data_IF_836328836498
#
_entry.id   IF_836328836498
#
_cell.length_a   1.000
_cell.length_b   1.000
_cell.length_c   1.000
_cell.angle_alpha   90.00
_cell.angle_beta   90.00
_cell.angle_gamma   90.00
#
_symmetry.space_group_name_H-M   'P 1'
#
loop_
_entity.id
_entity.type
_entity.pdbx_description
1 polymer ?
#
# COMPACT_ATOMS: atom_id res chain seq x y z
N UNK A 1 -50.87 53.73 -5.67
CA UNK A 1 -49.56 52.88 -5.92
C UNK A 1 -49.60 52.15 -4.81
N UNK A 2 -49.95 50.96 -4.49
CA UNK A 2 -49.11 50.55 -3.30
C UNK A 2 -48.48 49.31 -3.38
N UNK A 3 -47.04 50.05 -2.75
CA UNK A 3 -45.86 49.25 -2.45
C UNK A 3 -46.10 48.19 -1.68
N UNK A 4 -45.64 47.22 -1.76
CA UNK A 4 -45.89 45.83 -0.76
C UNK A 4 -44.42 45.98 -0.01
N UNK A 5 -44.60 46.41 1.07
CA UNK A 5 -43.10 45.80 2.25
C UNK A 5 -43.42 44.57 2.70
N UNK A 6 -43.09 43.46 2.20
CA UNK A 6 -42.94 42.43 2.11
C UNK A 6 -41.69 41.37 2.31
N UNK A 7 -40.41 42.60 1.55
CA UNK A 7 -39.04 42.13 1.36
C UNK A 7 -38.06 42.04 2.90
N UNK A 8 -38.63 42.83 3.69
CA UNK A 8 -37.75 42.98 4.80
C UNK A 8 -37.49 41.65 5.95
N UNK A 9 -38.64 41.13 5.96
CA UNK A 9 -38.70 40.31 7.31
C UNK A 9 -38.00 38.55 6.71
N UNK A 10 -38.15 38.18 5.20
CA UNK A 10 -37.70 37.50 4.33
C UNK A 10 -35.91 37.79 4.42
N UNK A 11 -35.58 38.69 4.42
CA UNK A 11 -33.78 39.19 4.13
C UNK A 11 -33.50 38.63 5.89
N UNK A 12 -34.00 39.12 6.60
CA UNK A 12 -33.56 38.98 7.90
C UNK A 12 -33.77 37.23 8.51
N UNK A 13 -34.73 36.57 7.78
CA UNK A 13 -34.82 35.05 8.54
C UNK A 13 -33.57 34.88 7.60
N UNK A 14 -33.20 34.98 6.32
CA UNK A 14 -32.01 34.18 5.53
C UNK A 14 -30.74 34.24 6.44
N UNK A 15 -30.54 35.99 6.80
CA UNK A 15 -29.20 35.97 7.60
C UNK A 15 -29.17 35.36 8.52
N UNK A 16 -30.57 34.99 9.53
CA UNK A 16 -30.18 34.26 10.81
C UNK A 16 -29.35 32.68 10.26
N UNK A 17 -29.93 32.03 9.41
CA UNK A 17 -29.65 30.82 9.13
C UNK A 17 -28.17 30.78 8.72
N UNK A 18 -27.51 31.99 8.44
CA UNK A 18 -25.84 31.25 7.62
C UNK A 18 -25.12 31.65 9.39
N UNK A 19 -25.61 32.01 10.59
CA UNK A 19 -24.53 32.20 11.62
C UNK A 19 -25.03 30.17 12.13
N UNK A 20 -25.38 29.51 11.99
CA UNK A 20 -25.91 28.34 12.78
C UNK A 20 -24.82 27.18 12.54
N UNK A 21 -23.87 27.50 11.74
CA UNK A 21 -22.33 26.63 11.46
C UNK A 21 -22.21 25.98 12.97
N UNK A 22 -22.90 25.08 12.92
CA UNK A 22 -22.29 23.40 14.07
C UNK A 22 -21.37 23.56 14.41
N UNK A 23 -20.21 24.14 15.29
CA UNK A 23 -19.17 23.75 15.42
C UNK A 23 -18.73 22.29 15.76
N UNK A 24 -18.11 21.49 14.68
CA UNK A 24 -18.01 20.44 14.66
C UNK A 24 -16.75 20.19 16.13
N UNK A 25 -17.49 19.87 17.12
CA UNK A 25 -16.65 19.93 18.48
C UNK A 25 -16.25 18.20 18.52
N UNK A 26 -14.77 18.12 17.74
CA UNK A 26 -14.18 16.62 17.41
C UNK A 26 -13.69 16.38 19.26
N UNK A 27 -14.61 15.21 19.72
CA UNK A 27 -13.88 15.11 21.00
C UNK A 27 -12.92 14.39 20.95
N UNK A 28 -11.23 14.38 20.71
CA UNK A 28 -10.17 13.36 21.20
C UNK A 28 -10.39 12.99 22.36
N UNK A 29 -10.94 11.44 22.60
CA UNK A 29 -10.38 11.24 23.57
C UNK A 29 -8.82 10.54 23.56
N UNK A 30 -8.43 10.46 25.01
CA UNK A 30 -6.90 10.44 25.43
C UNK A 30 -6.67 8.96 24.52
N UNK A 31 -5.45 8.73 23.90
CA UNK A 31 -5.30 7.52 23.07
C UNK A 31 -4.92 6.46 24.34
N UNK A 32 -5.64 5.45 24.09
CA UNK A 32 -5.09 4.33 25.39
C UNK A 32 -3.93 3.49 24.32
N UNK A 33 -3.40 2.98 25.48
CA UNK A 33 -1.97 2.28 25.12
C UNK A 33 -2.61 0.70 24.75
N UNK A 34 -2.54 0.88 23.71
CA UNK A 34 -2.28 -0.84 23.00
C UNK A 34 -1.10 -1.65 23.23
N UNK A 35 -1.13 -2.74 23.75
CA UNK A 35 0.48 -3.83 23.85
C UNK A 35 0.38 -4.02 22.08
N UNK A 36 2.17 -4.37 22.01
CA UNK A 36 1.90 -5.04 20.67
C UNK A 36 1.94 -6.11 20.29
N UNK A 37 1.27 -7.01 19.44
CA UNK A 37 1.84 -8.28 19.08
C UNK A 37 2.62 -8.98 18.34
N UNK A 38 3.88 -7.98 18.38
CA UNK A 38 5.10 -8.42 17.90
C UNK A 38 5.91 -8.62 18.54
N UNK A 39 6.73 -9.77 18.93
CA UNK A 39 8.04 -9.84 19.74
C UNK A 39 8.96 -8.73 19.42
N UNK A 40 10.24 -8.70 20.24
CA UNK A 40 11.44 -7.77 20.99
C UNK A 40 12.31 -7.81 19.47
N UNK A 41 12.11 -8.44 18.47
CA UNK A 41 13.27 -8.44 17.43
C UNK A 41 12.19 -8.16 16.07
N UNK A 42 11.35 -7.00 16.16
CA UNK A 42 10.46 -6.78 15.51
C UNK A 42 11.06 -5.69 14.50
N UNK A 43 10.49 -5.93 13.07
CA UNK A 43 10.46 -4.83 11.85
C UNK A 43 9.64 -4.55 11.52
N UNK A 44 9.15 -2.96 10.58
CA UNK A 44 8.29 -2.51 9.28
C UNK A 44 7.03 -3.48 9.92
N UNK A 45 6.09 -2.49 10.94
CA UNK A 45 4.61 -2.63 11.29
C UNK A 45 3.98 -2.24 10.15
N UNK A 46 2.91 -3.19 9.96
CA UNK A 46 1.90 -1.84 9.03
C UNK A 46 0.67 -2.43 9.40
N UNK A 47 -0.30 -1.49 9.30
CA UNK A 47 -1.59 -1.69 9.74
C UNK A 47 -2.72 -1.93 8.64
N UNK A 48 -3.53 -2.85 8.97
CA UNK A 48 -4.92 -2.52 7.71
C UNK A 48 -6.01 -2.51 8.15
N UNK A 49 -7.03 -1.98 7.80
CA UNK A 49 -8.37 -2.43 8.50
C UNK A 49 -8.91 -2.45 7.18
N UNK A 50 -10.30 -3.84 7.63
CA UNK A 50 -10.58 -4.38 6.97
C UNK A 50 -11.88 -3.93 6.92
N UNK A 51 -13.07 -4.52 5.33
CA UNK A 51 -13.75 -3.96 5.39
C UNK A 51 -15.11 -3.94 6.31
N UNK A 52 -14.94 -4.84 7.30
CA UNK A 52 -15.59 -4.75 8.74
C UNK A 52 -15.18 -3.91 10.08
N UNK A 53 -14.50 -3.43 9.52
CA UNK A 53 -13.85 -2.69 10.71
C UNK A 53 -12.61 -3.38 11.68
N UNK A 54 -12.22 -4.73 11.11
CA UNK A 54 -11.33 -5.52 12.21
C UNK A 54 -9.71 -4.60 11.97
N UNK A 55 -9.35 -4.79 12.55
CA UNK A 55 -7.73 -4.00 12.45
C UNK A 55 -6.49 -5.29 12.34
N UNK A 56 -5.80 -5.30 11.05
CA UNK A 56 -5.24 -6.22 11.19
C UNK A 56 -3.40 -6.17 11.20
N UNK A 57 -2.42 -6.25 12.20
CA UNK A 57 -1.14 -5.91 11.60
C UNK A 57 -0.35 -7.26 11.36
N UNK A 58 0.27 -6.42 10.01
CA UNK A 58 1.57 -7.52 9.65
C UNK A 58 2.98 -6.76 10.18
N UNK A 59 3.95 -7.98 10.36
CA UNK A 59 5.41 -7.63 10.74
C UNK A 59 6.49 -8.52 10.83
N UNK A 60 7.58 -8.69 11.08
CA UNK A 60 8.83 -8.55 10.31
C UNK A 60 9.37 -9.63 11.67
N UNK A 61 9.27 -10.86 11.93
CA UNK A 61 10.43 -10.95 12.99
C UNK A 61 11.70 -11.64 12.62
N UNK A 62 12.95 -11.28 13.37
CA UNK A 62 14.33 -11.59 12.68
C UNK A 62 14.88 -12.55 14.09
N UNK A 63 15.37 -13.33 13.87
CA UNK A 63 16.06 -14.91 14.41
C UNK A 63 17.40 -15.29 13.74
N UNK A 64 18.28 -14.83 14.40
CA UNK A 64 19.38 -14.85 13.28
C UNK A 64 19.59 -14.10 12.13
N UNK A 65 19.56 -15.13 11.26
CA UNK A 65 19.20 -14.82 9.60
C UNK A 65 18.17 -15.43 9.28
N UNK A 66 17.33 -15.91 9.66
CA UNK A 66 16.18 -16.05 9.32
C UNK A 66 14.85 -15.14 9.50
N UNK A 67 14.56 -14.69 8.61
CA UNK A 67 13.03 -13.87 8.81
C UNK A 67 11.85 -14.13 8.75
N UNK A 68 10.21 -14.01 9.24
CA UNK A 68 9.48 -14.59 9.26
C UNK A 68 8.09 -13.47 9.12
N UNK A 69 7.62 -13.42 8.23
CA UNK A 69 6.33 -12.66 8.65
C UNK A 69 5.61 -13.03 9.05
N UNK A 70 4.57 -12.33 9.91
CA UNK A 70 3.64 -12.46 11.04
C UNK A 70 2.35 -11.46 10.96
N UNK A 71 1.65 -12.40 11.31
CA UNK A 71 -0.40 -10.93 11.71
C UNK A 71 -0.48 -11.81 12.52
N UNK A 72 -0.97 -10.37 13.13
CA UNK A 72 -2.41 -10.45 14.06
C UNK A 72 -3.41 -9.69 14.13
N UNK A 73 -4.88 -10.38 13.98
CA UNK A 73 -5.59 -9.42 14.61
C UNK A 73 -6.16 -9.00 15.74
N UNK A 74 -6.61 -7.50 15.96
CA UNK A 74 -7.48 -7.07 17.23
C UNK A 74 -8.82 -7.00 17.12
N UNK A 75 -8.82 -8.09 18.25
CA UNK A 75 -10.58 -8.03 18.11
C UNK A 75 -10.76 -7.54 19.78
N UNK A 76 -11.74 -6.64 19.95
CA UNK A 76 -12.24 -6.24 20.82
C UNK A 76 -11.25 -5.52 22.21
N UNK A 77 -10.03 -4.96 21.42
CA UNK A 77 -8.91 -4.08 22.11
C UNK A 77 -7.91 -5.30 22.44
N UNK A 78 -7.74 -6.49 22.05
CA UNK A 78 -6.72 -7.83 22.37
C UNK A 78 -6.80 -7.94 21.25
N UNK A 79 -5.60 -8.50 20.62
CA UNK A 79 -4.81 -8.70 19.82
C UNK A 79 -4.97 -10.23 19.98
N UNK A 80 -5.21 -10.92 18.70
CA UNK A 80 -5.14 -12.72 19.10
C UNK A 80 -3.80 -12.98 19.08
N UNK A 81 -3.12 -14.38 18.97
CA UNK A 81 -1.73 -15.03 18.60
C UNK A 81 -1.17 -14.63 17.12
N UNK A 82 -0.19 -14.32 17.28
CA UNK A 82 0.60 -13.98 16.34
C UNK A 82 0.27 -14.84 15.38
N UNK A 83 0.52 -15.01 13.63
CA UNK A 83 -0.25 -16.50 12.89
C UNK A 83 1.71 -15.84 12.02
N UNK A 84 2.69 -16.93 11.43
CA UNK A 84 3.16 -16.81 10.78
C UNK A 84 2.77 -17.11 9.07
N UNK A 85 2.90 -16.31 8.60
CA UNK A 85 2.97 -16.17 6.65
C UNK A 85 3.37 -16.85 6.40
N UNK A 86 5.03 -16.63 6.41
CA UNK A 86 6.06 -17.41 5.64
C UNK A 86 7.75 -17.35 6.37
N UNK A 87 8.58 -17.99 6.15
CA UNK A 87 9.74 -17.34 6.53
C UNK A 87 10.86 -18.10 5.78
N UNK A 88 12.23 -17.05 5.71
CA UNK A 88 13.04 -17.28 4.61
C UNK A 88 14.17 -16.89 5.36
N UNK A 89 15.52 -17.14 4.53
CA UNK A 89 16.88 -16.62 4.83
C UNK A 89 17.22 -15.37 3.96
N UNK A 90 16.49 -15.87 2.80
CA UNK A 90 17.22 -15.02 0.97
C UNK A 90 15.91 -13.96 1.17
N UNK A 91 15.08 -13.44 2.42
CA UNK A 91 14.11 -12.07 2.16
C UNK A 91 15.23 -10.71 2.36
N UNK A 92 14.98 -9.61 1.30
CA UNK A 92 15.36 -8.36 1.28
C UNK A 92 14.17 -7.37 2.63
N UNK A 93 15.03 -7.83 3.87
CA UNK A 93 14.37 -6.43 4.61
C UNK A 93 14.84 -5.06 5.29
N UNK A 94 13.97 -4.11 4.56
CA UNK A 94 14.67 -2.90 5.04
C UNK A 94 13.85 -2.41 6.09
N UNK A 95 14.17 -0.36 6.34
CA UNK A 95 13.48 0.32 7.14
C UNK A 95 12.51 0.96 6.43
N UNK A 96 12.86 1.24 4.93
CA UNK A 96 11.94 1.79 3.77
C UNK A 96 10.82 1.49 2.76
N UNK A 97 10.92 0.17 2.73
CA UNK A 97 9.75 -0.85 2.11
C UNK A 97 9.81 -1.80 3.16
N UNK A 98 8.21 -1.97 3.44
CA UNK A 98 8.03 -2.74 4.12
C UNK A 98 6.53 -3.92 3.84
N UNK A 99 7.00 -5.08 4.30
CA UNK A 99 5.62 -6.03 3.63
C UNK A 99 4.35 -5.98 4.32
N UNK A 100 3.29 -6.11 3.72
CA UNK A 100 2.01 -5.96 4.15
C UNK A 100 1.09 -6.97 3.75
N UNK A 101 0.22 -6.84 4.92
CA UNK A 101 -1.00 -8.14 4.31
C UNK A 101 -2.29 -7.38 4.86
N UNK A 102 -3.05 -7.81 3.55
CA UNK A 102 -4.76 -7.28 3.37
C UNK A 102 -5.70 -8.79 3.26
N UNK A 103 -7.03 -8.83 3.61
CA UNK A 103 -7.51 -9.35 3.82
C UNK A 103 -9.05 -8.51 3.13
N UNK A 104 -10.06 -9.63 2.60
CA UNK A 104 -11.56 -9.45 2.30
C UNK A 104 -12.47 -9.28 3.76
N UNK A 105 -11.73 -9.10 4.31
CA UNK A 105 -12.45 -9.67 6.16
C UNK A 105 -12.81 -10.72 6.28
N UNK A 106 -12.99 -11.67 5.39
CA UNK A 106 -13.55 -12.71 5.60
C UNK A 106 -12.22 -13.74 5.88
N UNK A 107 -12.32 -14.79 4.73
CA UNK A 107 -11.51 -15.98 4.52
C UNK A 107 -9.74 -15.57 4.20
N UNK A 108 -9.58 -14.81 3.21
CA UNK A 108 -9.04 -14.76 2.38
C UNK A 108 -8.37 -13.68 2.43
N UNK A 109 -6.77 -13.86 2.68
CA UNK A 109 -6.05 -12.65 2.91
C UNK A 109 -4.86 -12.97 1.80
N UNK A 110 -3.89 -11.91 1.27
CA UNK A 110 -3.30 -11.79 0.84
C UNK A 110 -1.74 -11.13 1.18
N UNK A 111 -0.51 -11.31 1.33
CA UNK A 111 0.28 -10.84 1.51
C UNK A 111 1.44 -10.90 0.57
N UNK A 112 2.86 -9.70 0.54
CA UNK A 112 3.86 -9.44 0.12
C UNK A 112 5.05 -9.59 0.83
N UNK A 113 6.13 -10.33 0.29
CA UNK A 113 7.51 -10.06 1.45
C UNK A 113 8.52 -9.85 -0.08
N UNK A 114 9.57 -9.14 0.52
CA UNK A 114 10.90 -8.71 -0.97
C UNK A 114 11.52 -9.70 -0.77
N UNK A 115 11.95 -10.33 -1.82
CA UNK A 115 12.77 -11.84 -2.09
C UNK A 115 14.15 -11.51 -2.97
N UNK A 116 15.26 -11.36 -2.51
CA UNK A 116 16.77 -10.82 -3.20
C UNK A 116 16.41 -11.77 -4.53
N UNK A 117 16.65 -10.81 -5.26
CA UNK A 117 17.10 -11.78 -6.67
C UNK A 117 18.53 -11.57 -7.88
N UNK A 118 19.15 -10.95 -6.99
CA UNK A 118 20.51 -10.65 -7.28
C UNK A 118 21.55 -9.98 -6.35
N UNK A 119 22.63 -9.15 -6.48
CA UNK A 119 23.47 -8.33 -5.91
C UNK A 119 22.78 -7.52 -5.68
N UNK A 120 22.97 -6.24 -4.36
CA UNK A 120 22.94 -5.09 -4.06
C UNK A 120 21.28 -5.02 -4.16
N UNK A 121 20.72 -4.02 -4.47
CA UNK A 121 19.01 -3.73 -4.56
C UNK A 121 18.64 -4.72 -5.75
N UNK A 122 18.57 -5.84 -6.30
CA UNK A 122 18.05 -6.75 -7.00
C UNK A 122 17.26 -7.30 -5.72
N UNK A 123 16.21 -7.00 -6.08
CA UNK A 123 14.72 -8.32 -5.53
C UNK A 123 13.56 -8.07 -6.09
N UNK A 124 12.36 -9.03 -6.21
CA UNK A 124 11.44 -9.29 -6.72
C UNK A 124 10.27 -9.71 -5.26
N UNK A 125 9.05 -9.05 -5.86
CA UNK A 125 7.88 -9.10 -4.76
C UNK A 125 7.29 -10.29 -5.13
N UNK A 126 7.60 -10.84 -3.71
CA UNK A 126 7.12 -12.30 -3.56
C UNK A 126 5.59 -12.65 -2.86
N UNK A 127 4.66 -12.94 -3.15
CA UNK A 127 3.47 -13.35 -2.85
C UNK A 127 3.04 -14.57 -1.72
N UNK A 128 1.81 -13.96 -0.85
CA UNK A 128 1.83 -15.24 -0.28
C UNK A 128 0.36 -14.97 -0.18
N UNK A 129 -0.74 -16.59 0.16
CA UNK A 129 -2.04 -16.41 0.48
C UNK A 129 -2.84 -17.37 1.03
N UNK A 130 -3.82 -17.16 1.94
CA UNK A 130 -4.53 -18.10 2.90
C UNK A 130 -5.80 -17.74 2.01
N UNK A 131 -6.89 -19.06 2.13
CA UNK A 131 -8.47 -18.69 2.15
C UNK A 131 -9.01 -19.71 3.01
N UNK A 132 -8.27 -19.08 4.25
CA UNK A 132 -9.30 -19.73 5.37
C UNK A 132 -8.76 -21.04 6.41
N UNK A 133 -7.42 -21.38 5.51
CA UNK A 133 -6.60 -22.54 6.35
C UNK A 133 -5.82 -22.37 7.19
N UNK A 134 -5.54 -23.02 8.02
CA UNK A 134 -4.84 -22.74 8.67
C UNK A 134 -3.27 -22.65 8.62
N UNK A 135 -2.51 -22.82 6.98
CA UNK A 135 -1.70 -22.78 6.85
C UNK A 135 -1.09 -21.26 5.62
N UNK A 136 -0.61 -20.82 5.32
CA UNK A 136 -0.33 -19.84 3.90
C UNK A 136 0.34 -20.51 2.69
N UNK A 137 -0.07 -20.56 1.54
CA UNK A 137 0.73 -20.81 0.55
C UNK A 137 1.62 -19.49 -0.03
N UNK A 138 3.07 -20.09 -0.40
CA UNK A 138 3.51 -18.86 -1.65
C UNK A 138 2.71 -19.04 -3.26
N UNK A 139 2.49 -18.08 -3.33
CA UNK A 139 1.82 -17.68 -4.68
C UNK A 139 2.45 -17.23 -5.90
N UNK A 140 4.44 -17.10 -5.86
CA UNK A 140 4.65 -16.35 -6.76
C UNK A 140 5.59 -15.26 -6.61
N UNK A 141 5.93 -14.88 -7.85
CA UNK A 141 6.06 -13.11 -7.60
C UNK A 141 4.71 -12.44 -8.48
N UNK A 142 4.88 -10.84 -8.08
CA UNK A 142 4.01 -10.26 -9.04
C UNK A 142 4.61 -9.98 -10.22
N UNK A 143 6.06 -9.18 -9.89
CA UNK A 143 6.28 -8.63 -11.03
C UNK A 143 7.22 -10.09 -11.86
N UNK A 144 7.24 -9.60 -13.53
CA UNK A 144 7.38 -10.98 -14.55
C UNK A 144 7.98 -10.70 -15.74
N UNK A 145 9.39 -9.94 -14.99
CA UNK A 145 10.16 -8.91 -16.23
C UNK A 145 11.09 -9.80 -16.39
N UNK A 146 11.95 -10.69 -14.95
CA UNK A 146 12.99 -11.48 -14.50
C UNK A 146 14.09 -10.81 -14.54
N UNK A 147 14.14 -9.29 -14.79
CA UNK A 147 15.27 -8.40 -14.56
C UNK A 147 15.60 -8.36 -13.15
N UNK A 148 17.01 -7.89 -13.18
CA UNK A 148 17.90 -7.83 -11.53
C UNK A 148 17.73 -6.54 -11.63
N UNK A 149 16.63 -6.02 -11.17
CA UNK A 149 16.51 -4.79 -10.47
C UNK A 149 15.64 -4.51 -9.28
N UNK A 150 15.21 -3.52 -9.16
CA UNK A 150 14.62 -3.22 -7.70
C UNK A 150 12.81 -3.42 -7.90
N UNK A 151 12.23 -3.87 -7.11
CA UNK A 151 10.95 -4.33 -7.50
C UNK A 151 10.09 -3.94 -6.20
N UNK A 152 9.51 -3.40 -5.55
CA UNK A 152 9.05 -3.33 -4.07
C UNK A 152 7.69 -1.87 -3.87
N UNK A 153 8.24 -1.08 -2.87
CA UNK A 153 7.07 0.08 -2.29
C UNK A 153 5.22 -0.35 -2.99
N UNK A 154 5.11 -1.41 -2.05
CA UNK A 154 3.65 -2.43 -2.93
C UNK A 154 2.54 -2.12 -1.91
N UNK A 155 1.71 -1.22 -2.64
CA UNK A 155 0.61 -0.55 -2.28
C UNK A 155 -0.71 -1.75 -2.58
N UNK A 156 -1.58 -2.03 -1.53
CA UNK A 156 -2.33 -3.34 -1.76
C UNK A 156 -3.89 -2.80 -1.46
N UNK A 157 -5.31 -2.87 -2.41
CA UNK A 157 -6.28 -2.47 -1.51
C UNK A 157 -7.09 -3.43 -2.10
N UNK A 158 -7.94 -4.23 -1.70
CA UNK A 158 -9.34 -4.94 -1.39
C UNK A 158 -10.19 -3.88 -2.63
N UNK A 159 -10.49 -4.49 -4.25
CA UNK A 159 -11.28 -3.82 -4.84
C UNK A 159 -12.11 -4.61 -5.71
N UNK A 160 -13.42 -4.60 -5.88
CA UNK A 160 -14.35 -5.29 -6.85
C UNK A 160 -13.88 -7.09 -6.83
N UNK A 161 -13.97 -7.31 -5.38
CA UNK A 161 -13.80 -8.87 -5.30
C UNK A 161 -12.34 -9.48 -5.84
N UNK A 162 -11.64 -8.77 -6.18
CA UNK A 162 -10.20 -8.93 -6.10
C UNK A 162 -9.36 -7.93 -5.26
N UNK A 163 -7.97 -7.23 -5.31
CA UNK A 163 -7.08 -6.88 -4.80
C UNK A 163 -6.76 -5.78 -5.97
N UNK A 164 -6.26 -4.19 -5.95
CA UNK A 164 -5.64 -4.07 -6.68
C UNK A 164 -4.13 -3.27 -5.55
N UNK A 165 -3.47 -3.50 -6.83
CA UNK A 165 -1.54 -3.76 -6.22
C UNK A 165 -1.01 -2.56 -7.21
N UNK A 166 -0.28 -2.10 -6.63
CA UNK A 166 0.78 -0.95 -7.17
C UNK A 166 2.26 -1.34 -6.44
N UNK A 167 3.17 -0.75 -7.63
CA UNK A 167 4.75 -1.56 -7.28
C UNK A 167 5.77 -0.14 -8.25
N UNK A 168 6.87 0.02 -7.29
CA UNK A 168 8.08 0.53 -7.95
C UNK A 168 8.61 -0.49 -8.66
N UNK A 169 8.62 -0.03 -10.03
CA UNK A 169 9.37 -1.40 -11.24
C UNK A 169 10.60 -0.85 -11.73
N UNK A 170 11.60 -1.30 -11.05
CA UNK A 170 13.01 -0.96 -12.54
C UNK A 170 13.14 -1.71 -13.34
N UNK A 171 12.70 -2.03 -13.77
CA UNK A 171 13.10 -2.94 -14.84
C UNK A 171 13.80 -2.31 -16.11
N UNK A 172 13.33 -0.78 -16.49
CA UNK A 172 14.02 -0.26 -17.43
C UNK A 172 15.33 0.18 -16.84
N UNK A 173 15.77 0.34 -15.27
CA UNK A 173 17.03 0.79 -15.27
C UNK A 173 18.13 -0.63 -15.48
N UNK A 174 17.66 -2.09 -14.98
CA UNK A 174 18.37 -3.13 -15.67
C UNK A 174 19.17 -3.06 -17.32
N UNK A 175 17.57 -2.63 -18.09
CA UNK A 175 17.89 -2.58 -19.69
C UNK A 175 18.60 -1.91 -20.14
N UNK A 176 18.87 -0.63 -19.37
CA UNK A 176 20.03 0.18 -20.27
C UNK A 176 21.45 -0.30 -19.19
N UNK A 177 21.87 -0.68 -18.45
CA UNK A 177 23.05 -1.52 -17.92
C UNK A 177 23.61 -2.59 -19.18
N UNK A 178 22.97 -3.33 -19.63
CA UNK A 178 22.99 -4.32 -20.39
C UNK A 178 23.39 -3.40 -22.31
N UNK A 179 22.76 -2.59 -22.29
CA UNK A 179 23.19 -1.66 -23.68
C UNK A 179 23.65 -0.50 -24.17
N UNK A 180 24.64 0.12 -23.10
CA UNK A 180 25.54 1.05 -23.34
C UNK A 180 26.72 1.17 -21.97
N UNK A 181 28.04 0.73 -23.15
CA UNK A 181 28.91 0.89 -22.14
C UNK A 181 29.83 2.17 -22.48
N UNK A 182 29.63 3.20 -23.20
CA UNK A 182 29.64 4.49 -23.72
C UNK A 182 28.16 5.11 -24.33
N UNK A 183 27.80 5.64 -22.84
CA UNK A 183 27.30 7.26 -23.35
C UNK A 183 26.90 7.80 -22.03
N UNK A 184 27.47 9.08 -21.46
CA UNK A 184 26.94 9.74 -20.32
C UNK A 184 25.29 10.45 -20.65
N UNK A 185 24.78 9.69 -20.01
CA UNK A 185 23.27 10.31 -19.59
C UNK A 185 22.05 9.10 -20.06
N UNK A 186 21.09 9.16 -18.57
CA UNK A 186 20.45 8.50 -18.54
C UNK A 186 20.37 6.78 -18.62
N UNK A 187 20.28 6.44 -16.69
CA UNK A 187 19.62 5.58 -16.40
C UNK A 187 18.51 5.15 -16.36
N UNK A 188 17.97 4.10 -16.74
CA UNK A 188 16.97 3.93 -17.09
C UNK A 188 15.54 4.13 -15.73
N UNK A 189 14.34 5.02 -16.52
CA UNK A 189 13.57 5.23 -15.15
C UNK A 189 12.54 4.15 -14.07
N UNK A 190 12.46 4.28 -13.17
CA UNK A 190 12.01 3.40 -12.43
C UNK A 190 10.16 4.02 -12.81
N UNK A 191 9.24 2.99 -12.81
CA UNK A 191 8.37 3.04 -13.17
C UNK A 191 7.55 2.85 -11.68
N UNK A 192 6.02 3.16 -12.34
CA UNK A 192 4.76 2.79 -10.96
C UNK A 192 3.92 1.76 -11.88
N UNK A 193 4.07 0.35 -11.71
CA UNK A 193 3.38 -0.86 -12.34
C UNK A 193 1.86 -0.75 -11.45
N UNK A 194 0.85 -1.05 -12.16
CA UNK A 194 -0.39 -1.87 -11.50
C UNK A 194 -1.08 -2.77 -12.04
N UNK A 195 -1.69 -3.93 -11.09
CA UNK A 195 -2.70 -5.00 -11.80
C UNK A 195 -3.57 -4.91 -10.37
N UNK A 196 -4.51 -5.56 -11.20
CA UNK A 196 -5.51 -6.63 -10.84
C UNK A 196 -5.27 -7.78 -10.44
N UNK A 197 -5.30 -8.45 -8.85
CA UNK A 197 -4.95 -9.69 -8.46
C UNK A 197 -5.75 -10.30 -7.85
N UNK A 198 -6.25 -11.89 -8.28
CA UNK A 198 -7.33 -12.57 -7.30
C UNK A 198 -6.53 -12.75 -5.75
N UNK A 199 -7.25 -13.23 -5.17
CA UNK A 199 -6.81 -13.71 -3.30
C UNK A 199 -5.94 -14.61 -3.51
N UNK A 200 -5.59 -15.83 -4.73
CA UNK A 200 -4.77 -16.38 -4.56
C UNK A 200 -3.54 -16.01 -5.38
N UNK A 201 -3.62 -15.13 -5.63
CA UNK A 201 -2.39 -14.05 -6.25
C UNK A 201 -1.87 -14.43 -7.54
N UNK A 202 -3.27 -14.96 -8.09
CA UNK A 202 -2.91 -14.47 -10.03
C UNK A 202 -3.54 -13.41 -10.51
N UNK A 203 -2.35 -12.73 -11.17
CA UNK A 203 -3.04 -11.20 -11.88
C UNK A 203 -4.18 -11.72 -13.01
N UNK A 204 -4.80 -10.76 -12.78
CA UNK A 204 -6.34 -10.90 -13.83
C UNK A 204 -5.96 -9.78 -14.89
N UNK A 205 -5.09 -8.64 -14.57
CA UNK A 205 -5.08 -7.23 -15.53
C UNK A 205 -3.46 -6.89 -14.82
N UNK A 206 -2.79 -6.04 -15.79
CA UNK A 206 -1.70 -5.32 -15.17
C UNK A 206 -1.32 -4.17 -16.24
N UNK A 207 -0.80 -3.41 -16.05
CA UNK A 207 -0.43 -2.25 -16.93
C UNK A 207 0.74 -1.74 -16.01
N UNK A 208 1.20 -0.50 -16.52
CA UNK A 208 2.22 0.51 -16.86
C UNK A 208 1.76 1.88 -16.13
N UNK A 209 1.54 2.27 -15.13
CA UNK A 209 0.80 3.55 -14.52
C UNK A 209 1.39 4.43 -15.01
N UNK A 210 2.37 4.69 -14.54
CA UNK A 210 3.43 5.87 -15.27
C UNK A 210 4.85 5.14 -15.66
N UNK A 211 5.77 5.64 -16.38
CA UNK A 211 6.89 5.17 -16.79
C UNK A 211 8.24 6.31 -16.19
N UNK A 212 7.61 6.93 -15.39
CA UNK A 212 9.17 8.21 -14.54
C UNK A 212 8.90 8.32 -13.40
N UNK A 213 8.87 7.48 -12.24
CA UNK A 213 8.67 8.12 -10.88
C UNK A 213 9.84 8.31 -10.08
N UNK A 214 9.82 8.33 -8.75
CA UNK A 214 10.81 8.48 -7.70
C UNK A 214 11.05 7.30 -7.76
N UNK A 215 12.64 7.05 -7.65
CA UNK A 215 13.08 5.76 -7.44
C UNK A 215 12.93 4.77 -5.77
N UNK A 216 12.45 5.70 -4.95
CA UNK A 216 12.48 5.59 -3.07
C UNK A 216 11.16 5.63 -2.43
N UNK A 217 10.59 6.52 -2.85
CA UNK A 217 8.90 6.87 -2.24
C UNK A 217 7.84 5.97 -2.22
N UNK A 218 7.67 5.63 -1.34
CA UNK A 218 6.20 4.93 -1.24
C UNK A 218 5.25 5.14 -1.81
N UNK A 219 3.88 4.21 -2.12
CA UNK A 219 2.63 4.50 -2.88
C UNK A 219 1.67 4.38 -1.75
N UNK A 220 0.79 4.96 -2.13
CA UNK A 220 -0.46 4.52 -1.37
C UNK A 220 -1.83 4.39 -2.31
N UNK A 221 -2.63 3.80 -2.17
CA UNK A 221 -3.62 3.86 -2.97
C UNK A 221 -5.26 3.90 -1.84
N UNK A 222 -6.15 4.87 -2.37
CA UNK A 222 -7.58 5.21 -1.31
C UNK A 222 -8.55 5.43 -1.92
N UNK A 223 -9.54 4.83 -1.49
CA UNK A 223 -10.75 4.28 -2.68
C UNK A 223 -11.69 5.71 -2.27
N UNK A 224 -12.02 6.27 -3.30
CA UNK A 224 -12.78 7.63 -3.44
C UNK A 224 -14.06 7.08 -4.06
N UNK A 225 -14.92 6.91 -3.25
CA UNK A 225 -16.21 6.78 -3.79
C UNK A 225 -16.38 5.56 -4.03
N UNK A 226 -15.14 4.34 -3.64
CA UNK A 226 -15.38 3.12 -4.68
C UNK A 226 -14.51 3.37 -5.91
N UNK A 227 -13.76 4.25 -6.00
CA UNK A 227 -12.96 4.01 -6.99
C UNK A 227 -11.30 4.47 -6.22
N UNK A 228 -10.14 3.77 -7.05
CA UNK A 228 -8.83 3.54 -6.39
C UNK A 228 -8.58 5.00 -7.08
N UNK A 229 -7.76 5.26 -6.23
CA UNK A 229 -6.87 6.71 -6.59
C UNK A 229 -5.72 6.53 -5.74
N UNK A 230 -4.46 6.28 -7.10
CA UNK A 230 -3.44 5.72 -6.42
C UNK A 230 -2.53 7.44 -6.34
N UNK A 231 -1.88 6.93 -4.96
CA UNK A 231 -1.21 8.32 -5.26
C UNK A 231 0.74 8.10 -4.69
N UNK A 232 1.29 8.86 -5.73
CA UNK A 232 2.91 8.33 -5.54
C UNK A 232 3.53 10.02 -6.38
N UNK A 233 4.92 9.95 -5.82
CA UNK A 233 5.66 10.89 -5.83
C UNK A 233 6.25 10.95 -7.88
N UNK A 234 6.19 11.17 -8.43
CA UNK A 234 6.34 11.20 -9.94
C UNK A 234 7.48 12.21 -10.35
N UNK A 235 8.14 12.04 -11.28
CA UNK A 235 9.48 12.51 -11.65
C UNK A 235 9.42 13.23 -13.14
N UNK A 236 9.40 14.19 -13.55
CA UNK A 236 9.29 14.79 -14.79
C UNK A 236 10.60 14.42 -15.72
N UNK A 237 10.50 15.02 -16.70
CA UNK A 237 11.94 15.41 -17.50
C UNK A 237 12.94 15.96 -17.06
N UNK A 238 12.32 17.16 -16.26
CA UNK A 238 13.34 17.86 -15.84
C UNK A 238 13.92 17.42 -14.49
N UNK A 239 13.37 16.63 -14.15
CA UNK A 239 14.19 16.24 -12.83
C UNK A 239 13.17 16.74 -11.23
N UNK A 240 12.25 17.10 -11.79
CA UNK A 240 11.37 17.60 -10.65
C UNK A 240 10.68 16.31 -10.16
N UNK A 241 10.48 16.72 -8.90
CA UNK A 241 9.86 15.49 -8.04
C UNK A 241 8.38 15.77 -7.15
N UNK A 242 7.31 15.56 -7.42
CA UNK A 242 6.12 16.22 -7.14
C UNK A 242 5.04 14.64 -6.96
N UNK A 243 4.06 15.07 -5.99
CA UNK A 243 2.67 13.87 -5.69
C UNK A 243 2.13 13.96 -6.91
N UNK A 244 1.55 12.86 -7.43
CA UNK A 244 0.37 12.73 -8.14
C UNK A 244 -0.27 12.14 -8.21
N UNK A 245 -1.49 11.72 -8.75
CA UNK A 245 -2.55 10.77 -8.06
C UNK A 245 -3.26 10.34 -9.43
N UNK A 246 -3.30 8.98 -9.32
CA UNK A 246 -4.12 8.46 -10.72
C UNK A 246 -5.49 7.47 -10.47
N UNK A 247 -6.04 8.15 -11.28
CA UNK A 247 -7.68 7.88 -11.31
C UNK A 247 -8.22 6.07 -11.79
#
# INVERSE_FOLDING_TARGET
MRIQFFALPVVIALLAACVGGSKHTYQFSEPALQPSPAGAQSLTPYLFVDARGAVHMSWVEKDDSLHRLKTATLNEGTWTAAVEIAADTNWFVNWADYPMMITDGGQRALAHMLRRSGEGYAYDVQLFSTNGQSAWSTRGLLNNDATKSEHGFVSMVPWNGNILVTWLDGRNSAADTASHADNHGHHGAMSIRAAVIDYDGRTQQEWELDARTCDCCQTTIALLAGTPTVLYRDRSDSEVRDVFSHN
#
